data_IF_717196159528
#
_entry.id   IF_717196159528
#
_cell.length_a   1.000
_cell.length_b   1.000
_cell.length_c   1.000
_cell.angle_alpha   90.00
_cell.angle_beta   90.00
_cell.angle_gamma   90.00
#
_symmetry.space_group_name_H-M   'P 1'
#
loop_
_entity.id
_entity.type
_entity.pdbx_description
1 polymer ?
#
# COMPACT_ATOMS: atom_id res chain seq x y z
N UNK A 1 -12.86 10.09 20.20
CA UNK A 1 -14.64 10.45 20.70
C UNK A 1 -14.66 9.59 22.12
N UNK A 2 -13.76 8.47 22.49
CA UNK A 2 -14.35 7.23 23.82
C UNK A 2 -12.93 7.18 24.67
N UNK A 3 -11.99 8.29 24.37
CA UNK A 3 -10.38 8.76 24.99
C UNK A 3 -10.83 8.68 26.64
N UNK A 4 -11.50 9.08 27.04
CA UNK A 4 -12.21 9.69 28.23
C UNK A 4 -12.45 7.44 29.09
N UNK A 5 -12.82 6.82 28.16
CA UNK A 5 -13.14 5.44 28.60
C UNK A 5 -12.01 4.82 29.18
N UNK A 6 -11.52 5.08 30.13
CA UNK A 6 -10.18 4.39 30.23
C UNK A 6 -10.37 3.18 30.97
N UNK A 7 -9.67 2.42 31.82
CA UNK A 7 -9.68 1.08 32.51
C UNK A 7 -9.81 1.94 33.90
N UNK A 8 -9.43 2.68 34.31
CA UNK A 8 -10.07 3.32 35.49
C UNK A 8 -11.39 4.10 35.50
N UNK A 9 -11.28 4.57 34.78
CA UNK A 9 -12.99 5.17 34.75
C UNK A 9 -13.76 4.56 34.73
N UNK A 10 -14.02 3.05 33.82
CA UNK A 10 -14.85 2.28 33.83
C UNK A 10 -14.68 1.37 34.80
N UNK A 11 -13.92 0.75 35.44
CA UNK A 11 -13.59 0.27 36.96
C UNK A 11 -14.31 0.82 38.17
N UNK A 12 -14.09 2.51 37.88
CA UNK A 12 -14.12 3.63 38.85
C UNK A 12 -15.86 3.69 39.04
N UNK A 13 -16.21 3.32 37.81
CA UNK A 13 -18.30 3.39 37.65
C UNK A 13 -18.70 2.17 38.37
N UNK A 14 -17.90 1.11 37.87
CA UNK A 14 -18.64 -0.43 38.06
C UNK A 14 -18.75 -0.56 39.65
N UNK A 15 -17.80 -0.42 40.36
CA UNK A 15 -17.31 -0.31 41.64
C UNK A 15 -18.47 0.77 42.85
N UNK A 16 -18.41 1.74 42.02
CA UNK A 16 -19.94 2.65 42.33
C UNK A 16 -20.99 2.21 42.17
N UNK A 17 -21.37 1.58 40.89
CA UNK A 17 -22.80 0.75 40.83
C UNK A 17 -23.09 -0.17 41.80
N UNK A 18 -21.60 -1.41 42.02
CA UNK A 18 -21.86 -2.10 42.67
C UNK A 18 -22.84 -1.51 44.17
N UNK A 19 -21.34 -0.36 44.74
CA UNK A 19 -22.00 0.05 46.21
C UNK A 19 -23.29 0.31 46.23
N UNK A 20 -23.85 1.04 45.11
CA UNK A 20 -25.57 1.37 44.92
C UNK A 20 -26.42 0.37 45.13
N UNK A 21 -26.51 -1.02 44.71
CA UNK A 21 -27.20 -1.57 44.89
C UNK A 21 -26.60 -2.75 46.08
N UNK A 22 -25.69 -2.25 46.89
CA UNK A 22 -25.57 -3.10 48.31
C UNK A 22 -24.08 -2.66 48.53
N UNK A 23 -24.17 -1.75 49.52
CA UNK A 23 -23.51 -0.65 50.08
C UNK A 23 -22.12 -1.33 51.22
N UNK A 24 -22.90 -2.40 51.29
CA UNK A 24 -21.78 -3.50 52.39
C UNK A 24 -20.51 -3.89 51.50
N UNK A 25 -20.99 -4.32 50.04
CA UNK A 25 -19.40 -4.77 49.54
C UNK A 25 -17.94 -4.10 49.57
N UNK A 26 -17.44 -5.08 50.10
CA UNK A 26 -15.98 -4.39 49.91
C UNK A 26 -15.11 -4.68 48.31
N UNK A 27 -14.96 -3.35 48.18
CA UNK A 27 -15.23 -3.05 46.17
C UNK A 27 -12.99 -2.45 46.70
N UNK A 28 -12.74 -2.70 47.69
CA UNK A 28 -10.87 -2.29 47.94
C UNK A 28 -10.52 -3.56 46.66
N UNK A 29 -9.34 -2.91 46.52
CA UNK A 29 -8.11 -3.86 45.16
C UNK A 29 -8.34 -5.41 45.81
N UNK A 30 -8.10 -6.56 45.12
CA UNK A 30 -8.12 -7.69 45.79
C UNK A 30 -9.41 -8.39 46.36
N UNK A 31 -10.30 -7.13 46.90
CA UNK A 31 -11.51 -8.22 46.77
C UNK A 31 -12.42 -8.67 45.67
N UNK A 32 -13.18 -9.67 46.04
CA UNK A 32 -13.99 -10.32 44.86
C UNK A 32 -15.11 -9.58 43.97
N UNK A 33 -15.02 -8.48 44.60
CA UNK A 33 -15.84 -7.61 43.28
C UNK A 33 -14.81 -7.28 42.16
N UNK A 34 -14.00 -6.47 43.18
CA UNK A 34 -12.85 -6.34 42.25
C UNK A 34 -12.51 -6.84 41.30
N UNK A 35 -12.00 -8.40 41.77
CA UNK A 35 -11.50 -9.66 40.91
C UNK A 35 -12.36 -9.92 39.76
N UNK A 36 -13.72 -9.32 40.36
CA UNK A 36 -14.41 -9.74 39.01
C UNK A 36 -14.89 -8.67 38.15
N UNK A 37 -14.69 -7.29 38.39
CA UNK A 37 -14.88 -6.02 37.75
C UNK A 37 -13.72 -5.88 36.69
N UNK A 38 -12.35 -5.95 37.39
CA UNK A 38 -11.15 -5.60 36.54
C UNK A 38 -11.18 -6.50 35.45
N UNK A 39 -11.22 -7.60 35.17
CA UNK A 39 -10.77 -8.13 33.77
C UNK A 39 -12.03 -7.42 32.85
N UNK A 40 -13.51 -7.26 33.47
CA UNK A 40 -14.78 -6.60 32.54
C UNK A 40 -14.25 -5.11 32.14
N UNK A 41 -13.97 -4.38 32.66
CA UNK A 41 -13.18 -3.29 32.79
C UNK A 41 -12.09 -2.97 32.30
N UNK A 42 -10.93 -4.02 31.48
CA UNK A 42 -10.11 -4.31 30.75
C UNK A 42 -10.94 -4.60 29.41
N UNK A 43 -11.67 -5.16 29.14
CA UNK A 43 -12.47 -5.70 28.11
C UNK A 43 -13.25 -4.24 27.36
N UNK A 44 -14.26 -3.78 28.41
CA UNK A 44 -14.99 -2.88 27.57
C UNK A 44 -13.80 -1.46 27.68
N UNK A 45 -12.83 -1.32 28.01
CA UNK A 45 -11.84 -0.28 27.29
C UNK A 45 -11.51 -0.52 25.85
N UNK A 46 -11.10 -2.37 25.68
CA UNK A 46 -10.69 -2.77 24.41
C UNK A 46 -11.94 -2.47 23.50
N UNK A 47 -12.74 -2.63 24.23
CA UNK A 47 -14.59 -2.77 23.13
C UNK A 47 -14.93 -1.10 22.91
N UNK A 48 -14.33 0.17 23.82
CA UNK A 48 -14.26 1.38 23.06
C UNK A 48 -13.20 1.84 22.11
N UNK A 49 -12.24 1.35 22.36
CA UNK A 49 -10.90 1.28 21.41
C UNK A 49 -11.35 0.76 20.08
N UNK A 50 -12.14 -0.02 19.94
CA UNK A 50 -12.50 -0.67 19.10
C UNK A 50 -13.67 0.00 18.29
N UNK A 51 -14.66 0.42 19.01
CA UNK A 51 -15.74 1.76 18.46
C UNK A 51 -14.75 2.85 17.97
N UNK A 52 -14.43 3.33 18.72
CA UNK A 52 -13.24 4.50 18.14
C UNK A 52 -12.57 4.37 16.57
N UNK A 53 -11.99 2.98 16.54
CA UNK A 53 -11.25 2.67 15.54
C UNK A 53 -12.83 2.56 13.99
N UNK A 54 -13.86 1.94 14.37
CA UNK A 54 -14.57 1.89 13.51
C UNK A 54 -15.06 2.99 13.23
N UNK A 55 -15.25 4.14 14.23
CA UNK A 55 -15.86 5.50 13.60
C UNK A 55 -14.89 5.86 12.86
N UNK A 56 -13.69 6.38 13.15
CA UNK A 56 -12.66 6.60 12.15
C UNK A 56 -12.85 6.09 10.72
N UNK A 57 -12.48 4.66 10.90
CA UNK A 57 -13.03 3.72 9.68
C UNK A 57 -14.23 4.40 8.77
N UNK A 58 -15.24 4.56 9.36
CA UNK A 58 -16.25 4.84 8.58
C UNK A 58 -16.21 6.23 8.12
N UNK A 59 -15.63 7.60 8.17
CA UNK A 59 -15.33 8.57 7.71
C UNK A 59 -14.23 8.60 6.18
N UNK A 60 -14.69 8.69 5.02
CA UNK A 60 -13.11 8.79 4.21
C UNK A 60 -12.35 9.68 4.95
N UNK A 61 -12.29 10.92 5.53
CA UNK A 61 -11.48 11.60 5.94
C UNK A 61 -10.33 11.34 6.81
N UNK A 62 -11.29 10.38 7.31
CA UNK A 62 -9.71 9.75 8.60
C UNK A 62 -9.59 8.41 8.52
N UNK A 63 -9.96 7.74 7.58
CA UNK A 63 -10.27 6.09 7.23
C UNK A 63 -8.80 5.83 6.59
N UNK A 64 -8.71 4.92 6.99
CA UNK A 64 -7.11 4.18 6.17
C UNK A 64 -7.17 3.89 5.47
N UNK A 65 -6.29 3.69 4.27
CA UNK A 65 -6.60 3.04 3.10
C UNK A 65 -6.82 2.13 2.57
N UNK A 66 -6.73 0.48 2.91
CA UNK A 66 -8.24 -0.47 3.06
C UNK A 66 -9.71 0.08 2.87
N UNK A 67 -10.51 0.66 4.10
CA UNK A 67 -11.38 1.37 4.49
C UNK A 67 -11.98 2.34 3.31
N UNK A 68 -10.88 3.18 3.24
CA UNK A 68 -10.85 4.64 2.31
C UNK A 68 -11.30 3.67 0.31
N UNK A 69 -10.85 2.68 0.11
CA UNK A 69 -11.04 1.88 -1.22
C UNK A 69 -12.29 1.14 -1.13
N UNK A 70 -12.34 0.31 0.16
CA UNK A 70 -13.68 0.03 -0.24
C UNK A 70 -14.98 1.23 0.27
N UNK A 71 -14.78 1.91 0.57
CA UNK A 71 -16.08 2.97 0.30
C UNK A 71 -15.82 3.65 -0.84
N UNK A 72 -14.47 4.36 -1.39
CA UNK A 72 -14.72 4.56 -3.51
C UNK A 72 -15.24 3.89 -3.65
N UNK A 73 -15.03 2.78 -3.92
CA UNK A 73 -15.45 1.16 -4.23
C UNK A 73 -17.23 1.46 -4.27
N UNK A 74 -18.12 2.35 -3.35
CA UNK A 74 -19.32 2.15 -3.46
C UNK A 74 -19.72 3.41 -4.70
N UNK A 75 -18.58 3.95 -5.09
CA UNK A 75 -18.85 4.89 -5.94
C UNK A 75 -18.50 4.76 -7.46
N UNK A 76 -17.83 3.93 -7.47
CA UNK A 76 -17.17 3.08 -8.61
C UNK A 76 -15.43 4.04 -9.00
N UNK A 77 -15.34 3.92 -7.50
CA UNK A 77 -13.75 4.55 -8.29
C UNK A 77 -12.70 3.84 -7.36
N UNK A 78 -11.31 3.54 -8.12
CA UNK A 78 -10.30 2.49 -7.26
C UNK A 78 -9.31 3.28 -7.64
N UNK A 79 -8.29 3.40 -6.62
CA UNK A 79 -7.00 3.80 -6.66
C UNK A 79 -5.90 3.42 -8.35
N UNK A 80 -5.62 4.47 -8.73
CA UNK A 80 -4.78 3.90 -9.91
C UNK A 80 -3.54 3.37 -9.71
N UNK A 81 -3.07 1.88 -10.47
CA UNK A 81 -2.34 1.12 -9.95
C UNK A 81 -1.17 2.18 -10.65
N UNK A 82 -0.25 1.18 -9.90
CA UNK A 82 1.24 1.40 -10.38
C UNK A 82 1.54 1.24 -12.10
N UNK A 83 2.21 1.93 -12.61
CA UNK A 83 2.80 1.42 -14.36
C UNK A 83 4.23 1.21 -14.29
N UNK A 84 4.05 0.24 -15.41
CA UNK A 84 5.89 0.31 -15.77
C UNK A 84 6.42 1.53 -16.68
N UNK A 85 7.76 1.68 -16.62
CA UNK A 85 8.17 2.38 -17.44
C UNK A 85 8.71 1.41 -18.69
N UNK A 86 8.23 2.27 -20.08
CA UNK A 86 8.64 1.71 -21.41
C UNK A 86 9.72 2.78 -22.09
N UNK A 87 11.12 1.99 -22.27
CA UNK A 87 11.82 2.82 -22.93
C UNK A 87 12.38 2.12 -23.91
N UNK A 88 13.44 3.24 -24.85
CA UNK A 88 13.54 2.63 -26.11
C UNK A 88 14.97 2.71 -26.09
N UNK A 89 15.02 0.96 -26.56
CA UNK A 89 16.53 0.31 -26.61
C UNK A 89 16.85 0.64 -28.67
N UNK A 90 17.76 0.77 -28.31
CA UNK A 90 18.75 0.82 -29.70
C UNK A 90 19.86 -0.28 -29.37
N UNK A 91 20.19 -1.30 -30.79
CA UNK A 91 20.90 -2.02 -30.79
C UNK A 91 22.07 -2.19 -32.09
N UNK A 92 23.21 -2.49 -31.85
CA UNK A 92 23.69 -3.02 -33.37
C UNK A 92 24.57 -4.44 -32.77
N UNK A 93 24.36 -4.93 -34.60
CA UNK A 93 24.05 -4.30 -35.24
C UNK A 93 22.46 -3.68 -35.38
N UNK A 94 21.84 -3.00 -36.50
CA UNK A 94 20.69 -2.82 -36.48
C UNK A 94 19.56 -3.35 -37.29
N UNK A 95 20.37 -4.84 -38.56
CA UNK A 95 20.16 -5.20 -39.12
C UNK A 95 19.39 -6.96 -37.91
N UNK A 96 19.38 -7.21 -37.05
CA UNK A 96 19.66 -8.14 -36.00
C UNK A 96 17.92 -8.05 -35.42
N UNK A 97 17.36 -8.94 -35.46
CA UNK A 97 16.11 -9.29 -35.17
C UNK A 97 16.29 -9.52 -33.48
N UNK A 98 15.18 -8.70 -32.44
CA UNK A 98 15.32 -10.10 -31.55
C UNK A 98 13.75 -10.09 -30.90
N UNK A 99 13.96 -11.67 -30.53
CA UNK A 99 12.39 -12.14 -30.09
C UNK A 99 11.85 -10.90 -29.32
N UNK A 100 10.44 -11.06 -29.52
CA UNK A 100 9.46 -10.41 -28.44
C UNK A 100 9.43 -11.12 -26.88
N UNK A 101 9.57 -10.78 -25.96
CA UNK A 101 10.18 -11.15 -24.81
C UNK A 101 11.49 -11.31 -24.39
N UNK A 102 12.31 -11.01 -24.72
CA UNK A 102 13.56 -10.78 -25.08
C UNK A 102 13.90 -9.82 -23.73
N UNK A 103 14.43 -10.58 -22.43
CA UNK A 103 14.90 -9.64 -21.59
C UNK A 103 16.44 -9.47 -20.96
N UNK A 104 16.27 -7.77 -20.82
CA UNK A 104 17.68 -7.20 -20.10
C UNK A 104 17.75 -6.81 -18.41
N UNK A 105 18.74 -6.90 -18.24
CA UNK A 105 19.20 -6.18 -16.49
C UNK A 105 19.36 -5.21 -17.23
N UNK A 106 19.15 -3.91 -15.93
CA UNK A 106 19.68 -2.92 -15.39
C UNK A 106 19.78 -2.78 -13.97
N UNK A 107 20.86 -2.90 -14.06
CA UNK A 107 20.97 -2.79 -12.30
C UNK A 107 20.04 -3.77 -11.70
N UNK A 108 19.63 -3.84 -10.73
CA UNK A 108 18.45 -5.08 -10.08
C UNK A 108 16.88 -5.16 -11.35
N UNK A 109 16.96 -4.22 -12.24
CA UNK A 109 15.64 -4.54 -12.43
C UNK A 109 15.81 -5.06 -13.83
N UNK A 110 14.96 -5.47 -14.09
CA UNK A 110 14.70 -6.54 -15.62
C UNK A 110 14.16 -5.92 -16.47
N UNK A 111 14.01 -6.24 -17.60
CA UNK A 111 13.34 -5.12 -19.00
C UNK A 111 12.97 -6.01 -19.61
N UNK A 112 11.68 -5.99 -20.74
CA UNK A 112 11.43 -7.30 -22.16
C UNK A 112 10.77 -6.66 -23.17
N UNK A 113 11.27 -7.03 -24.52
CA UNK A 113 10.92 -6.45 -25.56
C UNK A 113 9.50 -6.31 -25.57
N UNK A 114 8.78 -5.24 -25.90
CA UNK A 114 7.53 -5.11 -26.02
C UNK A 114 7.04 -4.71 -27.38
N UNK A 115 8.03 -4.52 -28.07
CA UNK A 115 7.93 -3.62 -29.46
C UNK A 115 9.29 -3.64 -30.28
N UNK A 116 9.01 -4.35 -31.26
CA UNK A 116 9.72 -3.60 -32.96
C UNK A 116 9.81 -2.48 -33.16
N UNK A 117 10.24 -1.67 -33.42
CA UNK A 117 10.32 -0.37 -34.19
C UNK A 117 10.82 -0.08 -35.41
N UNK A 118 11.81 -1.16 -35.78
CA UNK A 118 12.14 -1.46 -37.00
C UNK A 118 13.71 -0.36 -36.70
N UNK A 119 14.83 -0.48 -37.70
CA UNK A 119 16.14 -0.09 -38.07
C UNK A 119 16.99 -0.47 -36.74
N UNK A 120 16.74 -1.35 -35.76
CA UNK A 120 17.29 -1.78 -34.36
C UNK A 120 17.13 -1.16 -33.56
N UNK A 121 15.74 -0.33 -33.26
CA UNK A 121 15.09 0.32 -32.02
C UNK A 121 13.91 -0.33 -31.95
N UNK A 122 13.63 -1.00 -30.54
CA UNK A 122 12.75 -1.61 -29.83
C UNK A 122 12.33 -0.74 -28.93
N UNK A 123 11.15 -1.38 -28.28
CA UNK A 123 10.76 -0.39 -26.60
C UNK A 123 10.48 -1.86 -25.53
N UNK A 124 11.49 -1.30 -25.25
CA UNK A 124 11.29 -2.64 -23.48
C UNK A 124 10.32 -1.70 -22.30
N UNK A 125 9.93 -2.96 -21.41
CA UNK A 125 8.74 -2.29 -20.35
C UNK A 125 9.61 -3.21 -19.33
N UNK A 126 9.76 -2.53 -18.36
CA UNK A 126 9.66 -2.68 -17.05
C UNK A 126 9.18 -4.03 -16.63
N UNK A 127 10.09 -5.11 -15.52
CA UNK A 127 8.82 -5.80 -15.03
C UNK A 127 8.00 -5.69 -14.43
N UNK A 128 9.18 -4.36 -13.40
CA UNK A 128 8.23 -3.86 -12.15
C UNK A 128 7.48 -2.70 -12.32
N UNK A 129 6.45 -2.76 -12.19
CA UNK A 129 5.85 -1.25 -11.75
C UNK A 129 6.32 -0.54 -10.94
N UNK A 130 6.36 1.14 -11.50
CA UNK A 130 6.20 2.18 -10.45
C UNK A 130 7.77 3.07 -11.00
N UNK A 131 8.30 4.04 -10.50
CA UNK A 131 9.09 5.00 -10.90
C UNK A 131 10.42 4.81 -10.56
N UNK A 132 10.69 3.42 -10.26
CA UNK A 132 11.89 3.18 -10.47
C UNK A 132 12.45 2.79 -11.73
N UNK A 133 11.77 2.12 -12.68
CA UNK A 133 12.25 2.33 -14.10
C UNK A 133 12.69 3.12 -14.54
N UNK A 134 12.47 4.23 -14.14
CA UNK A 134 12.78 6.05 -14.73
C UNK A 134 14.31 6.46 -15.01
N UNK A 135 14.84 5.38 -14.19
CA UNK A 135 16.07 6.20 -13.53
C UNK A 135 17.42 5.70 -14.59
N UNK A 136 16.99 4.86 -15.77
CA UNK A 136 18.00 4.16 -16.06
C UNK A 136 18.02 4.94 -17.67
N UNK A 137 19.66 5.19 -18.09
CA UNK A 137 20.05 5.32 -19.39
C UNK A 137 21.35 4.42 -19.96
N UNK A 138 21.66 4.10 -20.84
CA UNK A 138 23.35 3.70 -21.19
C UNK A 138 22.85 2.18 -21.63
N UNK A 139 24.61 1.71 -21.22
CA UNK A 139 24.43 0.52 -21.79
C UNK A 139 23.39 -0.28 -20.46
N UNK A 140 22.89 -1.81 -21.43
CA UNK A 140 21.87 -2.61 -20.83
C UNK A 140 22.55 -4.30 -21.47
N UNK A 141 22.52 -5.26 -19.97
CA UNK A 141 22.93 -6.49 -20.41
C UNK A 141 21.52 -7.30 -20.82
N UNK A 142 21.24 -7.78 -21.63
CA UNK A 142 20.78 -9.21 -22.34
C UNK A 142 21.11 -10.07 -21.31
N UNK A 143 20.21 -10.71 -20.31
CA UNK A 143 19.76 -11.74 -19.85
C UNK A 143 20.23 -13.27 -19.88
N UNK A 144 19.76 -13.35 -21.34
CA UNK A 144 20.02 -14.31 -22.14
C UNK A 144 20.56 -14.22 -23.57
N UNK A 145 21.86 -14.94 -23.63
CA UNK A 145 22.68 -14.81 -24.63
C UNK A 145 22.08 -14.87 -26.25
N UNK A 146 22.32 -13.56 -26.38
CA UNK A 146 21.71 -13.03 -28.32
C UNK A 146 22.83 -13.04 -29.10
N UNK A 147 22.38 -14.25 -29.76
CA UNK A 147 23.53 -14.58 -31.11
C UNK A 147 23.51 -13.29 -32.17
N UNK A 148 24.92 -12.75 -32.34
CA UNK A 148 25.16 -11.40 -32.95
C UNK A 148 24.51 -10.19 -32.73
N UNK A 149 24.03 -9.92 -30.94
CA UNK A 149 24.15 -8.83 -30.43
C UNK A 149 25.84 -8.18 -30.07
N UNK A 150 25.85 -7.13 -30.66
CA UNK A 150 27.47 -6.30 -30.36
C UNK A 150 26.84 -5.32 -28.73
N UNK A 151 26.15 -4.46 -29.28
CA UNK A 151 25.88 -3.43 -27.99
C UNK A 151 24.36 -3.14 -28.16
N UNK A 152 24.11 -2.74 -26.63
CA UNK A 152 22.50 -2.76 -26.39
C UNK A 152 22.65 -1.47 -25.57
N UNK A 153 21.84 -0.47 -25.82
CA UNK A 153 21.94 0.83 -25.10
C UNK A 153 19.80 1.27 -25.08
N UNK A 154 19.67 1.95 -24.01
CA UNK A 154 18.80 2.75 -23.93
C UNK A 154 19.09 4.62 -23.96
N UNK A 155 18.03 4.96 -24.97
CA UNK A 155 18.46 6.15 -25.75
C UNK A 155 17.53 7.05 -25.19
N UNK A 156 16.16 7.07 -24.59
CA UNK A 156 15.43 7.89 -24.09
C UNK A 156 14.16 6.81 -23.21
N UNK A 157 13.47 7.73 -22.24
CA UNK A 157 12.09 6.94 -22.12
C UNK A 157 11.07 7.24 -22.84
N UNK A 158 10.31 6.66 -23.03
CA UNK A 158 9.12 6.81 -24.06
C UNK A 158 7.70 6.65 -23.27
N UNK A 159 7.76 6.25 -22.13
CA UNK A 159 6.07 6.69 -21.18
C UNK A 159 6.89 6.08 -20.28
N UNK A 160 6.96 7.22 -18.89
CA UNK A 160 7.37 7.03 -17.85
C UNK A 160 6.73 5.95 -17.08
N UNK A 161 7.56 5.33 -15.85
CA UNK A 161 6.25 4.58 -14.86
C UNK A 161 5.73 5.21 -13.70
N UNK A 162 5.03 4.90 -13.20
CA UNK A 162 4.36 5.64 -12.30
C UNK A 162 3.84 5.07 -11.29
N UNK A 163 4.09 5.07 -9.86
CA UNK A 163 3.66 4.42 -8.48
C UNK A 163 2.72 4.45 -7.92
N UNK A 164 1.53 3.17 -7.36
CA UNK A 164 0.26 3.68 -7.42
C UNK A 164 0.02 4.90 -6.61
N UNK A 165 -1.38 5.16 -6.67
CA UNK A 165 -1.56 6.55 -6.51
C UNK A 165 -1.24 6.75 -4.81
N UNK A 166 -0.78 7.58 -4.46
CA UNK A 166 -0.55 8.16 -3.02
C UNK A 166 -2.08 8.25 -2.09
N UNK A 167 -2.37 7.58 -1.34
CA UNK A 167 -3.66 7.55 -0.43
C UNK A 167 -3.85 9.32 -0.25
N UNK A 168 -2.86 9.82 0.38
CA UNK A 168 -4.07 11.30 0.09
C UNK A 168 -4.26 11.81 -0.98
N UNK A 169 -4.12 11.82 -2.07
CA UNK A 169 -4.22 12.01 -3.93
C UNK A 169 -5.52 11.14 -3.89
N UNK A 170 -5.42 10.41 -3.52
CA UNK A 170 -6.62 9.00 -3.68
C UNK A 170 -7.89 9.68 -2.81
N UNK A 171 -7.31 10.47 -1.80
CA UNK A 171 -8.81 10.91 -1.01
C UNK A 171 -9.08 11.87 -1.41
N UNK A 172 -8.41 12.56 -1.80
CA UNK A 172 -9.28 14.27 -2.64
C UNK A 172 -9.51 14.03 -3.74
N UNK A 173 -9.68 12.58 -4.41
CA UNK A 173 -10.43 12.49 -5.56
C UNK A 173 -11.34 11.80 -5.00
N UNK A 174 -11.31 11.28 -4.34
CA UNK A 174 -12.83 10.40 -3.77
C UNK A 174 -13.76 11.83 -2.79
N UNK A 175 -13.07 13.00 -2.51
CA UNK A 175 -13.89 13.98 -1.52
C UNK A 175 -14.53 15.38 -3.07
N UNK A 176 -13.86 15.38 -3.93
CA UNK A 176 -14.48 15.94 -5.34
C UNK A 176 -15.69 15.19 -6.21
#
# INVERSE_FOLDING_TARGET
MYEAQTYEAILSRMLQKALSINGNLDTREGSLVWCGDAPAAVELQNLYIALDTVLNETFADTATRPYLILRAAERGLKPQPASPAVLQLSITPTTLHLPMNTRFSIGELNYYVSADRGSGKYEITCETAGEAGNDYTGTVIPIEYVDGLETCKIISILVPGEDEEDTEVFRQRYLD
#
